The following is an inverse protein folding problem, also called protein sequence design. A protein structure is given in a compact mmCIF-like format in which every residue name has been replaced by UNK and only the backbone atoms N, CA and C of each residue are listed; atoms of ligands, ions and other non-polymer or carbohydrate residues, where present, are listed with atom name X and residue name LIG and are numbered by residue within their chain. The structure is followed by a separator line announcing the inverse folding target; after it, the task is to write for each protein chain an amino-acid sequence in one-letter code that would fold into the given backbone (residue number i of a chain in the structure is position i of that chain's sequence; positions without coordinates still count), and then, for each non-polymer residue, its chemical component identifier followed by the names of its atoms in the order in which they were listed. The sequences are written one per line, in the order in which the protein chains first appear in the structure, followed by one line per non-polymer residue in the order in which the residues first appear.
data_IF_566528814472
#
_entry.id   IF_566528814472
#
_cell.length_a   1.000
_cell.length_b   1.000
_cell.length_c   1.000
_cell.angle_alpha   90.00
_cell.angle_beta   90.00
_cell.angle_gamma   90.00
#
_symmetry.space_group_name_H-M   'P 1'
#
loop_
_entity.id
_entity.type
_entity.pdbx_description
1 polymer ?
#
# COMPACT_ATOMS: atom_id res chain seq x y z
N UNK A 1 3.19 -29.01 -10.50
CA UNK A 1 4.25 -27.36 -11.23
C UNK A 1 3.15 -26.29 -10.36
N UNK A 2 2.86 -26.31 -9.82
CA UNK A 2 3.19 -24.68 -8.52
C UNK A 2 2.12 -23.38 -8.95
N UNK A 3 0.78 -24.07 -8.88
CA UNK A 3 0.04 -22.78 -8.75
C UNK A 3 -0.08 -21.49 -8.19
N UNK A 4 0.50 -21.80 -7.10
CA UNK A 4 1.02 -20.79 -5.81
C UNK A 4 1.59 -20.24 -6.28
N UNK A 5 2.74 -19.95 -7.17
CA UNK A 5 3.92 -19.03 -7.80
C UNK A 5 3.43 -18.25 -8.25
N UNK A 6 2.21 -18.54 -9.12
CA UNK A 6 1.81 -17.24 -9.95
C UNK A 6 0.86 -16.57 -9.04
N UNK A 7 0.75 -16.53 -8.00
CA UNK A 7 -0.52 -16.26 -7.27
C UNK A 7 0.21 -15.00 -5.97
N UNK A 8 1.51 -15.81 -5.90
CA UNK A 8 2.40 -14.52 -5.09
C UNK A 8 2.90 -13.99 -5.94
N UNK A 9 3.29 -13.94 -7.24
CA UNK A 9 3.79 -12.76 -8.27
C UNK A 9 2.71 -11.43 -8.60
N UNK A 10 1.82 -11.92 -8.75
CA UNK A 10 0.14 -11.03 -9.15
C UNK A 10 0.08 -10.32 -8.00
N UNK A 11 0.30 -10.60 -6.49
CA UNK A 11 0.31 -10.04 -5.11
C UNK A 11 1.17 -8.75 -4.78
N UNK A 12 2.80 -9.57 -5.20
CA UNK A 12 3.69 -8.87 -5.68
C UNK A 12 3.38 -7.45 -6.49
N UNK A 13 3.19 -7.89 -7.51
CA UNK A 13 3.01 -6.67 -8.26
C UNK A 13 2.04 -5.71 -8.39
N UNK A 14 1.15 -5.94 -7.76
CA UNK A 14 0.10 -5.04 -7.44
C UNK A 14 0.69 -4.40 -6.25
N UNK A 15 1.14 -5.16 -5.35
CA UNK A 15 1.43 -4.11 -3.67
C UNK A 15 2.36 -3.05 -4.45
N UNK A 16 3.48 -3.38 -5.72
CA UNK A 16 4.22 -2.40 -6.07
C UNK A 16 3.61 -1.34 -7.05
N UNK A 17 3.21 -1.42 -7.91
CA UNK A 17 2.34 -0.83 -8.39
C UNK A 17 1.36 0.48 -7.41
N UNK A 18 1.27 -0.19 -6.42
CA UNK A 18 0.00 0.50 -5.32
C UNK A 18 1.50 1.30 -4.83
N UNK A 19 2.26 1.29 -4.00
CA UNK A 19 3.39 1.66 -3.53
C UNK A 19 3.98 3.09 -4.32
N UNK A 20 3.86 2.34 -5.69
CA UNK A 20 4.91 3.59 -6.65
C UNK A 20 3.75 4.62 -6.97
N UNK A 21 2.28 4.11 -7.07
CA UNK A 21 1.51 4.94 -7.35
C UNK A 21 1.66 5.97 -6.32
N UNK A 22 1.91 5.65 -4.55
CA UNK A 22 1.87 6.04 -3.31
C UNK A 22 2.90 7.29 -3.45
N UNK A 23 4.00 6.80 -3.83
CA UNK A 23 5.15 7.59 -3.77
C UNK A 23 5.07 8.85 -4.51
N UNK A 24 4.40 8.40 -5.88
CA UNK A 24 4.07 10.11 -6.78
C UNK A 24 3.10 10.73 -6.41
N UNK A 25 2.12 10.48 -5.59
CA UNK A 25 1.09 11.04 -4.96
C UNK A 25 1.63 12.02 -3.91
N UNK A 26 3.00 11.73 -3.20
CA UNK A 26 3.07 12.45 -2.27
C UNK A 26 4.40 13.26 -2.94
N UNK A 27 5.18 13.18 -4.10
CA UNK A 27 5.79 14.05 -4.56
C UNK A 27 4.90 14.74 -5.10
N UNK A 28 3.90 14.66 -5.93
CA UNK A 28 2.48 16.12 -6.19
C UNK A 28 2.29 16.64 -5.14
N UNK A 29 1.93 15.98 -3.70
CA UNK A 29 1.49 16.64 -2.47
C UNK A 29 2.83 17.69 -2.14
N UNK A 30 4.08 16.91 -1.98
CA UNK A 30 5.32 18.02 -1.93
C UNK A 30 5.40 19.32 -3.08
N UNK A 31 5.06 19.04 -4.26
CA UNK A 31 4.42 20.05 -5.43
C UNK A 31 3.75 21.46 -5.12
N UNK A 32 2.74 20.83 -4.09
CA UNK A 32 1.46 21.76 -3.70
C UNK A 32 0.13 21.07 -4.79
N UNK A 33 0.09 20.04 -5.52
CA UNK A 33 -0.55 19.57 -6.24
C UNK A 33 -2.16 19.65 -5.92
N UNK A 34 -3.11 20.16 -6.53
CA UNK A 34 -4.13 20.44 -6.16
C UNK A 34 -4.54 19.17 -6.58
N UNK A 35 -5.29 17.72 -5.09
CA UNK A 35 -6.23 17.02 -5.44
C UNK A 35 -4.94 15.44 -4.72
N UNK A 36 -3.68 15.90 -4.71
CA UNK A 36 -2.53 14.92 -4.54
C UNK A 36 -2.69 14.52 -2.90
N UNK A 37 -3.41 15.27 -2.06
CA UNK A 37 -3.59 14.89 -0.98
C UNK A 37 -4.33 14.05 -0.76
N UNK A 38 -5.93 14.12 -1.37
CA UNK A 38 -6.42 13.35 -1.21
C UNK A 38 -6.50 12.02 -1.89
N UNK A 39 -5.65 11.96 -3.19
CA UNK A 39 -4.85 11.00 -3.69
C UNK A 39 -3.89 10.20 -2.92
N UNK A 40 -3.23 10.38 -2.23
CA UNK A 40 -2.29 10.24 -1.07
C UNK A 40 -3.30 9.56 0.18
N UNK A 41 -4.07 10.01 0.40
CA UNK A 41 -5.01 9.50 1.87
C UNK A 41 -5.64 8.02 1.00
N UNK A 42 -6.22 8.51 0.00
CA UNK A 42 -7.05 6.95 -0.44
C UNK A 42 -6.08 5.82 -0.61
N UNK A 43 -4.68 6.02 -1.28
CA UNK A 43 -3.28 5.21 -1.14
C UNK A 43 -3.30 4.38 -0.33
N UNK A 44 -2.77 5.77 0.80
CA UNK A 44 -2.69 5.03 2.27
C UNK A 44 -3.68 3.68 2.43
N UNK A 45 -4.85 4.40 2.58
CA UNK A 45 -6.25 3.51 3.12
C UNK A 45 -6.09 2.39 2.84
N UNK A 46 -5.75 2.35 1.19
CA UNK A 46 -5.48 1.48 0.84
C UNK A 46 -3.78 0.26 0.96
N UNK A 47 -3.67 0.48 0.88
CA UNK A 47 -1.97 0.00 1.30
C UNK A 47 -2.62 -0.54 3.05
N UNK A 48 -2.78 0.12 4.17
CA UNK A 48 -3.18 -0.09 5.32
C UNK A 48 -4.09 -1.74 4.90
N UNK A 49 -5.09 -1.39 4.51
CA UNK A 49 -5.92 -2.73 4.30
C UNK A 49 -5.38 -3.83 3.61
N UNK A 50 -4.67 -4.21 3.10
CA UNK A 50 -3.11 -4.64 2.11
C UNK A 50 -2.68 -5.46 3.56
N UNK A 51 -1.65 -4.34 3.96
CA UNK A 51 -1.31 -4.72 5.37
C UNK A 51 -2.12 -4.40 6.69
N UNK A 52 -2.70 -5.59 7.44
CA UNK A 52 -3.32 -5.78 8.45
C UNK A 52 -2.07 -5.46 9.43
N UNK A 53 -1.45 -4.34 9.94
CA UNK A 53 -0.19 -5.02 11.41
C UNK A 53 -0.78 -5.75 11.73
N UNK A 54 -0.31 -6.70 12.37
CA UNK A 54 -0.24 -7.74 12.96
C UNK A 54 -0.60 -7.41 14.73
N UNK A 55 -1.50 -7.25 14.54
CA UNK A 55 -2.24 -6.40 16.32
C UNK A 55 -1.54 -6.97 16.90
N UNK A 56 -0.23 -6.55 17.34
CA UNK A 56 1.06 -7.07 18.45
C UNK A 56 0.18 -7.69 19.71
N UNK A 57 -0.46 -8.85 19.92
CA UNK A 57 -1.05 -9.60 20.85
C UNK A 57 -0.36 -8.57 21.92
N UNK A 58 -0.93 -7.75 23.12
CA UNK A 58 -0.95 -7.11 24.18
C UNK A 58 -0.63 -8.21 24.97
N UNK A 59 0.59 -9.43 24.91
CA UNK A 59 1.36 -10.70 26.24
C UNK A 59 1.15 -9.36 27.46
N UNK A 60 0.07 -8.82 28.06
CA UNK A 60 0.32 -9.10 29.93
C UNK A 60 -0.13 -9.92 30.09
N UNK A 61 0.75 -10.71 30.77
CA UNK A 61 0.69 -11.54 32.07
C UNK A 61 2.16 -12.07 32.47
#
# INVERSE_FOLDING_TARGET
MDKDAEGLGADFEQWQKLTDDYEEALAALARGEPGARDLAMKLSLVLRQRHPEPLRPSFGE
#
